data_IF_441349442913
#
_entry.id   IF_441349442913
#
_cell.length_a   1.000
_cell.length_b   1.000
_cell.length_c   1.000
_cell.angle_alpha   90.00
_cell.angle_beta   90.00
_cell.angle_gamma   90.00
#
_symmetry.space_group_name_H-M   'P 1'
#
loop_
_entity.id
_entity.type
_entity.pdbx_description
1 polymer ?
#
# COMPACT_ATOMS: atom_id res chain seq x y z
N UNK A 1 7.62 5.43 1.26
CA UNK A 1 6.99 3.86 1.76
C UNK A 1 7.67 3.33 2.85
N UNK A 2 9.19 2.58 2.28
CA UNK A 2 9.65 1.62 3.86
C UNK A 2 9.79 2.72 4.76
N UNK A 3 9.42 3.94 5.25
CA UNK A 3 9.24 4.27 6.54
C UNK A 3 8.07 3.93 7.08
N UNK A 4 6.92 3.97 6.23
CA UNK A 4 5.37 3.72 6.39
C UNK A 4 5.04 2.35 6.75
N UNK A 5 6.03 1.43 6.15
CA UNK A 5 5.88 -0.19 6.60
C UNK A 5 5.17 -0.19 7.77
N UNK A 6 5.50 0.10 8.79
CA UNK A 6 5.39 -0.23 10.30
C UNK A 6 4.68 1.13 10.95
N UNK A 7 4.19 2.04 10.27
CA UNK A 7 3.52 3.32 11.00
C UNK A 7 2.01 2.99 10.84
N UNK A 8 1.50 3.09 12.27
CA UNK A 8 0.29 2.44 12.70
C UNK A 8 -0.82 2.89 11.61
N UNK A 9 -0.89 3.41 11.04
CA UNK A 9 -2.20 4.25 9.94
C UNK A 9 -1.84 3.87 8.70
N UNK A 10 -0.52 3.11 8.39
CA UNK A 10 -0.05 3.21 6.74
C UNK A 10 0.34 1.50 6.81
N UNK A 11 0.59 0.75 7.95
CA UNK A 11 1.17 -0.67 7.93
C UNK A 11 0.20 -1.46 6.39
N UNK A 12 0.65 -2.21 6.22
CA UNK A 12 -0.22 -3.06 5.39
C UNK A 12 0.36 -4.96 5.74
N UNK A 13 1.10 -4.85 6.98
CA UNK A 13 1.44 -6.06 7.61
C UNK A 13 2.81 -6.63 6.57
N UNK A 14 3.57 -5.87 5.75
CA UNK A 14 4.68 -6.33 5.17
C UNK A 14 4.51 -6.22 3.87
N UNK A 15 5.10 -5.82 2.70
CA UNK A 15 5.11 -6.10 1.27
C UNK A 15 6.05 -6.91 1.04
N UNK A 16 5.90 -8.05 0.35
CA UNK A 16 7.18 -8.77 -0.87
C UNK A 16 7.78 -7.95 -2.11
N UNK A 17 8.58 -7.34 -1.99
CA UNK A 17 9.49 -6.75 -2.89
C UNK A 17 10.14 -7.79 -3.50
N UNK A 18 10.00 -7.53 -5.23
CA UNK A 18 10.53 -8.22 -5.96
C UNK A 18 10.98 -7.14 -7.14
N UNK A 19 12.73 -7.14 -6.89
CA UNK A 19 13.51 -6.26 -7.64
C UNK A 19 14.10 -7.05 -9.25
N UNK A 20 13.59 -6.68 -10.06
CA UNK A 20 14.22 -7.04 -11.57
C UNK A 20 15.21 -6.53 -11.78
N UNK A 21 16.39 -6.95 -11.17
CA UNK A 21 17.90 -6.35 -11.13
C UNK A 21 18.67 -7.05 -12.65
N UNK A 22 18.48 -6.56 -13.49
CA UNK A 22 18.83 -6.59 -14.45
C UNK A 22 20.09 -6.19 -14.94
N UNK A 23 20.75 -5.20 -13.83
CA UNK A 23 21.99 -5.04 -13.86
C UNK A 23 22.10 -3.39 -15.04
N UNK A 24 21.33 -3.14 -15.34
CA UNK A 24 21.30 -1.87 -16.21
C UNK A 24 19.97 -1.00 -15.93
N UNK A 25 19.58 0.63 -16.12
CA UNK A 25 18.39 1.27 -15.95
C UNK A 25 19.03 2.01 -17.58
N UNK A 26 17.91 2.21 -18.79
CA UNK A 26 18.21 2.79 -19.57
C UNK A 26 19.95 2.35 -20.31
N UNK A 27 20.43 3.14 -20.07
CA UNK A 27 21.81 3.22 -21.06
C UNK A 27 23.01 3.63 -19.64
N UNK A 28 22.07 3.50 -18.36
CA UNK A 28 23.31 3.56 -17.37
C UNK A 28 23.56 1.61 -16.72
N UNK A 29 24.80 1.35 -16.25
CA UNK A 29 24.72 0.10 -15.63
C UNK A 29 26.18 0.08 -14.97
N UNK A 30 27.12 1.40 -14.91
CA UNK A 30 28.18 1.35 -13.81
C UNK A 30 27.66 1.67 -12.55
N UNK A 31 27.93 1.18 -11.47
CA UNK A 31 27.46 1.09 -10.43
C UNK A 31 27.59 2.08 -9.56
N UNK A 32 29.20 2.86 -10.00
CA UNK A 32 29.11 4.52 -9.34
C UNK A 32 28.21 5.28 -9.78
N UNK A 33 27.36 5.15 -10.60
CA UNK A 33 26.88 6.35 -11.81
C UNK A 33 25.30 5.90 -11.12
N UNK A 34 24.97 5.02 -10.51
CA UNK A 34 23.21 4.08 -10.24
C UNK A 34 23.15 4.20 -8.69
N UNK A 35 24.23 4.24 -7.89
CA UNK A 35 24.16 4.22 -6.60
C UNK A 35 25.15 4.16 -5.97
N UNK A 36 25.27 4.71 -4.18
CA UNK A 36 26.36 5.32 -3.74
C UNK A 36 26.57 3.85 -3.16
N UNK A 37 26.29 2.74 -2.90
CA UNK A 37 26.05 1.23 -2.20
C UNK A 37 26.01 -0.08 -2.98
N UNK A 38 26.53 -1.28 -2.48
CA UNK A 38 27.01 -2.10 -2.64
C UNK A 38 25.68 -2.70 -3.94
N UNK A 39 24.32 -3.11 -2.98
CA UNK A 39 23.26 -3.73 -3.55
C UNK A 39 21.92 -2.71 -4.14
N UNK A 40 21.14 -2.74 -4.91
CA UNK A 40 20.04 -1.61 -5.39
C UNK A 40 19.18 -2.09 -4.19
N UNK A 41 19.53 -2.98 -3.06
CA UNK A 41 18.19 -3.26 -2.39
C UNK A 41 18.81 -2.84 -0.78
N UNK A 42 19.73 -2.00 -0.87
CA UNK A 42 20.59 -1.69 0.10
C UNK A 42 19.41 -0.41 1.09
N UNK A 43 18.27 -0.27 0.29
CA UNK A 43 17.53 0.96 0.62
C UNK A 43 16.69 0.27 1.79
N UNK A 44 16.24 -1.41 1.94
CA UNK A 44 15.72 -1.79 2.70
C UNK A 44 16.46 -2.08 3.90
N UNK A 45 17.33 -2.04 4.32
CA UNK A 45 17.93 -1.56 5.27
C UNK A 45 17.97 -0.93 6.62
N UNK A 46 17.39 0.34 5.91
CA UNK A 46 16.57 1.08 6.41
C UNK A 46 15.60 1.02 7.76
N UNK A 47 15.16 -0.29 7.32
CA UNK A 47 14.13 -0.71 8.35
C UNK A 47 14.27 -2.22 8.53
N UNK A 48 15.74 -2.49 8.14
CA UNK A 48 16.07 -4.06 8.72
C UNK A 48 15.19 -5.06 8.11
N UNK A 49 14.77 -4.91 6.39
CA UNK A 49 14.28 -5.85 6.34
C UNK A 49 14.98 -6.53 5.36
N UNK A 50 14.91 -8.27 5.47
CA UNK A 50 16.02 -9.34 4.77
C UNK A 50 16.09 -8.91 3.72
N UNK A 51 17.04 -9.30 3.00
CA UNK A 51 17.11 -9.13 1.53
C UNK A 51 17.74 -10.75 1.05
N UNK A 52 16.77 -11.39 -0.02
CA UNK A 52 17.29 -12.41 -0.40
C UNK A 52 18.22 -12.31 -1.80
N UNK A 53 19.98 -12.05 -2.39
CA UNK A 53 19.84 -12.13 -3.40
C UNK A 53 19.64 -13.79 -4.03
N UNK A 54 19.46 -13.60 -5.39
CA UNK A 54 19.54 -15.23 -6.25
C UNK A 54 19.62 -14.61 -7.57
N UNK A 55 20.05 -15.66 -7.93
CA UNK A 55 20.49 -15.59 -9.67
C UNK A 55 19.71 -16.60 -10.25
N UNK A 56 18.62 -15.24 -11.01
CA UNK A 56 17.87 -15.61 -12.21
C UNK A 56 17.96 -16.74 -12.90
N UNK A 57 19.22 -17.26 -13.22
CA UNK A 57 19.31 -18.69 -14.01
C UNK A 57 19.43 -19.58 -12.99
N UNK A 58 18.87 -19.77 -11.85
CA UNK A 58 18.92 -20.98 -11.30
C UNK A 58 17.26 -20.70 -10.81
N UNK A 59 16.05 -21.30 -11.59
CA UNK A 59 14.43 -21.01 -11.17
C UNK A 59 14.39 -21.86 -10.40
N UNK A 60 15.04 -22.36 -9.97
CA UNK A 60 14.57 -23.60 -8.16
C UNK A 60 15.17 -22.87 -7.15
N UNK A 61 16.20 -21.81 -7.15
CA UNK A 61 16.47 -21.27 -5.87
C UNK A 61 15.46 -19.99 -5.56
N UNK A 62 15.22 -18.96 -7.18
CA UNK A 62 14.10 -18.42 -7.13
C UNK A 62 13.24 -19.10 -6.84
N UNK A 63 12.51 -20.14 -6.92
CA UNK A 63 11.22 -20.63 -5.94
C UNK A 63 11.40 -20.63 -4.64
N UNK A 64 12.54 -21.25 -4.16
CA UNK A 64 13.03 -21.73 -2.79
C UNK A 64 12.77 -19.97 -2.14
N UNK A 65 13.76 -18.89 -2.11
CA UNK A 65 13.47 -18.04 -1.85
C UNK A 65 12.37 -16.64 -2.14
N UNK A 66 11.49 -17.42 -2.88
CA UNK A 66 10.24 -17.00 -2.71
C UNK A 66 9.30 -17.22 -1.74
N UNK A 67 9.06 -18.73 -1.65
CA UNK A 67 8.36 -19.35 -0.57
C UNK A 67 8.95 -18.88 0.85
N UNK A 68 10.39 -19.04 0.92
CA UNK A 68 11.08 -18.25 2.76
C UNK A 68 10.42 -17.02 2.68
N UNK A 69 10.74 -15.96 1.71
CA UNK A 69 9.98 -14.41 1.59
C UNK A 69 8.49 -14.82 1.84
N UNK A 70 7.72 -15.35 1.32
CA UNK A 70 6.16 -14.78 1.49
C UNK A 70 6.21 -15.58 3.08
N UNK A 71 6.93 -17.13 3.75
CA UNK A 71 6.90 -17.27 5.09
C UNK A 71 7.18 -16.46 6.05
N UNK A 72 8.14 -15.80 5.68
CA UNK A 72 8.80 -14.37 6.91
C UNK A 72 7.87 -13.38 6.78
N UNK A 73 6.82 -12.58 5.50
CA UNK A 73 6.26 -12.07 5.60
C UNK A 73 5.15 -12.16 6.06
N UNK A 74 4.49 -13.47 6.14
CA UNK A 74 3.41 -13.99 6.78
C UNK A 74 3.68 -14.41 8.23
N UNK A 75 4.94 -14.81 8.89
CA UNK A 75 5.38 -14.41 9.68
C UNK A 75 5.10 -13.28 11.11
N UNK A 76 5.98 -12.56 10.01
CA UNK A 76 6.48 -11.09 11.29
C UNK A 76 5.56 -10.20 10.86
N UNK A 77 4.98 -10.20 9.08
CA UNK A 77 4.50 -8.68 9.25
C UNK A 77 5.01 -7.91 8.84
N UNK A 78 6.13 -8.33 8.06
CA UNK A 78 7.22 -7.11 7.94
C UNK A 78 7.72 -7.18 6.53
N UNK A 79 8.56 -6.10 5.46
CA UNK A 79 8.97 -6.25 4.69
C UNK A 79 9.84 -7.18 4.42
N UNK A 80 10.14 -7.75 2.80
CA UNK A 80 11.08 -8.60 2.77
C UNK A 80 11.41 -8.25 1.15
N UNK A 81 12.98 -8.45 1.04
CA UNK A 81 12.87 -8.08 -0.59
C UNK A 81 13.48 -8.91 -1.09
N UNK A 82 13.66 -9.55 -2.65
CA UNK A 82 14.30 -10.38 -3.21
C UNK A 82 14.92 -9.87 -4.05
N UNK A 83 16.11 -9.89 -4.72
CA UNK A 83 16.79 -9.24 -5.47
C UNK A 83 17.06 -10.54 -6.70
N UNK A 84 16.56 -10.56 -7.53
CA UNK A 84 16.75 -11.11 -8.60
C UNK A 84 17.75 -10.96 -9.68
N UNK A 85 18.43 -11.51 -9.92
CA UNK A 85 20.08 -10.88 -10.36
C UNK A 85 20.02 -11.67 -12.13
N UNK A 86 19.51 -10.80 -12.81
CA UNK A 86 19.24 -11.30 -13.74
C UNK A 86 20.12 -10.10 -15.14
N UNK A 87 19.22 -10.75 -16.43
CA UNK A 87 19.99 -9.84 -17.68
C UNK A 87 18.84 -9.25 -18.53
N UNK A 88 19.23 -8.16 -18.88
CA UNK A 88 17.98 -7.68 -20.01
C UNK A 88 18.73 -8.36 -20.99
N UNK A 89 17.94 -9.02 -21.92
CA UNK A 89 17.99 -10.01 -23.58
C UNK A 89 18.10 -9.11 -24.90
N UNK A 90 17.50 -7.92 -24.91
CA UNK A 90 17.53 -6.77 -25.86
C UNK A 90 17.84 -5.28 -25.54
N UNK A 91 17.64 -4.25 -25.82
CA UNK A 91 17.71 -2.84 -25.44
C UNK A 91 16.94 -2.72 -24.24
N UNK A 92 16.54 -1.60 -23.77
CA UNK A 92 15.37 -0.70 -23.07
C UNK A 92 14.44 -0.59 -23.53
N UNK A 93 13.95 -0.55 -24.61
CA UNK A 93 12.92 -1.56 -25.47
C UNK A 93 13.38 -2.05 -26.68
N UNK A 94 12.60 -3.04 -27.32
CA UNK A 94 13.17 -4.27 -28.06
C UNK A 94 13.54 -3.34 -29.14
N UNK A 95 13.65 -2.16 -30.21
CA UNK A 95 13.85 -1.43 -31.27
C UNK A 95 15.59 -0.12 -30.92
N UNK A 96 16.03 -0.66 -29.23
CA UNK A 96 16.83 -0.09 -28.83
C UNK A 96 18.44 -1.14 -29.43
N UNK A 97 19.15 -0.20 -29.44
CA UNK A 97 20.78 -0.91 -29.80
C UNK A 97 21.65 -0.70 -28.68
N UNK A 98 21.67 -1.47 -27.58
CA UNK A 98 22.20 -1.06 -25.86
C UNK A 98 23.52 -1.31 -26.27
N UNK A 99 24.26 -2.14 -27.57
CA UNK A 99 25.91 -2.06 -27.47
C UNK A 99 26.84 -1.02 -27.79
N UNK A 100 25.36 0.12 -27.99
CA UNK A 100 26.20 1.69 -28.46
C UNK A 100 26.98 1.76 -26.59
N UNK A 101 26.30 2.08 -25.75
CA UNK A 101 26.89 1.98 -24.66
C UNK A 101 27.04 1.12 -23.30
N UNK A 102 26.62 -0.10 -23.57
CA UNK A 102 27.50 -1.19 -23.52
C UNK A 102 27.91 -2.87 -24.01
N UNK A 103 28.56 -2.78 -24.66
CA UNK A 103 29.11 -3.10 -25.64
C UNK A 103 29.55 -4.70 -25.15
N UNK A 104 30.18 -4.89 -24.04
CA UNK A 104 30.98 -5.77 -23.54
C UNK A 104 30.08 -6.70 -22.79
N UNK A 105 29.08 -6.13 -21.99
CA UNK A 105 27.68 -6.63 -21.69
C UNK A 105 26.99 -7.22 -22.39
N UNK A 106 26.98 -6.75 -23.43
CA UNK A 106 25.71 -7.54 -24.56
C UNK A 106 26.41 -8.22 -25.15
N UNK A 107 28.20 -8.00 -25.53
CA UNK A 107 28.81 -9.47 -26.38
C UNK A 107 28.66 -10.48 -25.67
N UNK A 108 28.91 -10.33 -24.47
CA UNK A 108 28.68 -11.93 -23.31
C UNK A 108 26.93 -12.37 -23.38
N UNK A 109 26.54 -11.49 -22.76
CA UNK A 109 24.88 -11.54 -23.08
C UNK A 109 24.09 -12.60 -24.82
N UNK A 110 25.00 -11.75 -25.76
CA UNK A 110 24.51 -12.59 -27.16
C UNK A 110 24.99 -13.81 -27.37
N UNK A 111 26.20 -14.51 -26.35
CA UNK A 111 26.67 -15.43 -26.05
C UNK A 111 25.88 -16.62 -25.25
N UNK A 112 25.27 -16.08 -24.46
CA UNK A 112 24.71 -16.46 -22.97
C UNK A 112 23.37 -17.54 -23.77
N UNK A 113 23.40 -18.78 -23.49
CA UNK A 113 21.80 -19.09 -23.89
C UNK A 113 20.75 -18.71 -22.63
N UNK A 114 20.10 -18.93 -23.12
CA UNK A 114 18.54 -18.75 -22.33
C UNK A 114 18.41 -18.99 -21.07
N UNK A 115 17.75 -18.87 -19.97
CA UNK A 115 17.57 -19.01 -18.73
C UNK A 115 16.71 -20.48 -19.32
N UNK A 116 15.67 -20.15 -20.05
CA UNK A 116 14.97 -21.49 -20.04
C UNK A 116 15.88 -22.81 -21.17
N UNK A 117 16.90 -22.22 -21.79
CA UNK A 117 17.42 -23.13 -22.75
C UNK A 117 18.24 -23.91 -21.22
N UNK A 118 18.98 -23.57 -20.45
CA UNK A 118 19.68 -23.58 -19.24
C UNK A 118 19.09 -24.57 -18.43
N UNK A 119 17.89 -24.73 -17.95
CA UNK A 119 17.15 -25.01 -16.93
C UNK A 119 16.74 -26.64 -17.60
N UNK A 120 16.32 -26.47 -19.25
CA UNK A 120 15.55 -27.43 -19.60
C UNK A 120 17.28 -28.67 -19.82
N UNK A 121 18.42 -28.01 -20.74
CA UNK A 121 19.04 -28.76 -19.83
C UNK A 121 19.59 -29.89 -19.25
N UNK A 122 19.57 -28.65 -18.04
CA UNK A 122 19.87 -29.87 -16.94
C UNK A 122 18.66 -30.34 -16.45
N UNK A 123 17.47 -30.43 -16.41
CA UNK A 123 16.57 -31.30 -16.51
C UNK A 123 16.39 -32.36 -17.67
N UNK A 124 17.19 -32.32 -18.91
CA UNK A 124 17.38 -33.83 -19.70
C UNK A 124 18.11 -34.30 -19.09
N UNK A 125 19.48 -33.50 -18.83
CA UNK A 125 20.47 -34.51 -17.82
C UNK A 125 20.39 -35.26 -16.51
N UNK A 126 19.22 -34.53 -16.06
CA UNK A 126 18.74 -35.60 -15.12
C UNK A 126 17.95 -36.67 -15.07
N UNK A 127 17.40 -36.66 -16.52
CA UNK A 127 16.50 -37.61 -16.79
C UNK A 127 14.93 -36.73 -16.77
N UNK A 128 14.88 -36.12 -15.98
CA UNK A 128 13.22 -35.68 -15.65
C UNK A 128 12.44 -35.40 -17.23
N UNK A 129 12.76 -35.27 -18.30
CA UNK A 129 12.38 -34.59 -19.42
C UNK A 129 13.21 -35.11 -20.88
N UNK A 130 12.69 -35.17 -21.67
CA UNK A 130 13.38 -35.57 -23.32
C UNK A 130 13.86 -33.96 -23.76
N UNK A 131 14.37 -34.02 -24.85
CA UNK A 131 14.55 -33.31 -25.71
C UNK A 131 13.07 -32.73 -26.93
N UNK A 132 12.45 -33.45 -26.89
CA UNK A 132 11.40 -34.17 -27.46
C UNK A 132 10.46 -33.31 -26.73
N UNK A 133 10.03 -33.66 -25.42
CA UNK A 133 8.73 -32.87 -24.59
C UNK A 133 9.21 -31.26 -24.76
N UNK A 134 10.49 -30.99 -24.28
CA UNK A 134 11.15 -29.66 -24.06
C UNK A 134 10.58 -28.55 -25.82
N UNK A 135 11.13 -29.43 -26.88
CA UNK A 135 10.50 -29.04 -28.09
C UNK A 135 9.02 -28.74 -28.15
N UNK A 136 7.98 -29.68 -27.49
CA UNK A 136 6.46 -29.82 -28.20
C UNK A 136 6.21 -28.68 -26.84
N UNK A 137 6.49 -28.27 -25.49
CA UNK A 137 5.80 -27.36 -24.41
C UNK A 137 6.02 -26.02 -24.99
N UNK A 138 7.31 -25.78 -26.36
CA UNK A 138 7.71 -24.36 -27.15
C UNK A 138 6.40 -24.48 -27.87
N UNK A 139 6.73 -25.18 -28.51
CA UNK A 139 5.62 -25.41 -29.95
C UNK A 139 3.57 -25.67 -29.76
N UNK A 140 3.77 -26.00 -28.87
CA UNK A 140 2.59 -25.61 -28.15
C UNK A 140 1.65 -24.81 -27.24
N UNK A 141 3.07 -23.91 -26.60
CA UNK A 141 2.44 -22.73 -26.08
C UNK A 141 2.65 -21.59 -27.81
N UNK A 142 3.30 -21.51 -28.50
CA UNK A 142 3.43 -20.63 -29.64
C UNK A 142 1.85 -21.35 -30.74
N UNK A 143 1.67 -22.14 -30.61
CA UNK A 143 0.58 -22.62 -31.39
C UNK A 143 -0.74 -21.41 -30.32
N UNK A 144 -0.85 -22.11 -29.01
CA UNK A 144 -1.72 -21.67 -28.25
C UNK A 144 -1.71 -20.09 -28.52
N UNK A 145 -0.91 -19.05 -28.23
CA UNK A 145 -0.94 -17.89 -28.89
C UNK A 145 -1.63 -17.24 -29.72
N UNK A 146 -0.97 -18.11 -31.41
CA UNK A 146 -1.61 -18.23 -32.21
C UNK A 146 -3.06 -18.44 -32.61
N UNK A 147 -3.40 -18.97 -31.90
CA UNK A 147 -5.51 -19.64 -31.50
C UNK A 147 -5.92 -18.82 -31.12
N UNK A 148 -4.95 -18.02 -30.19
CA UNK A 148 -5.64 -16.98 -29.09
C UNK A 148 -6.19 -17.35 -27.92
N UNK A 149 -5.66 -19.05 -27.88
CA UNK A 149 -5.96 -19.81 -26.44
C UNK A 149 -5.59 -18.83 -25.26
N UNK A 150 -6.00 -19.21 -24.27
CA UNK A 150 -5.62 -18.60 -23.26
C UNK A 150 -4.86 -19.68 -22.65
N UNK A 151 -3.45 -18.84 -22.43
CA UNK A 151 -2.63 -19.36 -21.95
C UNK A 151 -2.08 -19.57 -20.37
N UNK A 152 -2.46 -18.21 -19.62
CA UNK A 152 -2.64 -18.41 -18.62
C UNK A 152 -3.29 -19.41 -17.45
N UNK A 153 -3.23 -19.44 -16.33
CA UNK A 153 -3.92 -20.22 -15.61
C UNK A 153 -5.52 -19.70 -15.63
N UNK A 154 -6.72 -19.70 -15.87
CA UNK A 154 -7.93 -19.30 -16.13
C UNK A 154 -8.36 -18.08 -14.93
N UNK A 155 -8.21 -16.92 -15.23
CA UNK A 155 -9.03 -16.06 -14.36
C UNK A 155 -9.73 -16.50 -14.17
N UNK A 156 -10.09 -16.92 -13.18
CA UNK A 156 -11.78 -16.67 -12.26
C UNK A 156 -12.10 -15.11 -12.72
N UNK A 157 -13.02 -15.28 -13.91
CA UNK A 157 -13.82 -13.85 -14.12
C UNK A 157 -15.35 -13.85 -13.40
N UNK A 158 -15.31 -12.56 -12.54
CA UNK A 158 -16.44 -12.78 -11.90
C UNK A 158 -16.40 -13.14 -10.42
N UNK A 159 -15.18 -13.63 -10.22
CA UNK A 159 -15.19 -14.00 -8.69
C UNK A 159 -15.47 -12.42 -8.24
N UNK A 160 -16.62 -11.64 -7.28
CA UNK A 160 -16.98 -11.09 -6.43
C UNK A 160 -16.05 -11.01 -5.27
N UNK A 161 -14.72 -10.18 -5.38
CA UNK A 161 -13.53 -10.05 -4.51
C UNK A 161 -14.43 -9.36 -3.30
N UNK A 162 -14.77 -9.60 -2.06
CA UNK A 162 -15.42 -8.96 -1.34
C UNK A 162 -14.81 -7.74 -0.47
N UNK A 163 -13.60 -7.23 -1.59
CA UNK A 163 -13.38 -5.71 -0.90
C UNK A 163 -12.92 -5.22 -2.03
N UNK A 164 -13.46 -5.76 -3.80
CA UNK A 164 -13.70 -4.43 -4.81
C UNK A 164 -14.82 -3.10 -4.55
N UNK A 165 -13.85 -2.47 -4.98
CA UNK A 165 -14.73 -1.06 -4.68
C UNK A 165 -15.64 -0.96 -6.01
N UNK A 166 -16.86 -0.90 -5.54
CA UNK A 166 -18.08 -0.90 -6.40
C UNK A 166 -18.85 1.05 -6.33
N UNK A 167 -17.84 1.10 -7.65
CA UNK A 167 -18.59 2.61 -7.69
C UNK A 167 -19.58 2.66 -9.15
N UNK A 168 -20.25 1.68 -9.39
CA UNK A 168 -21.53 1.74 -9.83
C UNK A 168 -22.59 2.60 -9.49
N UNK A 169 -22.92 2.85 -8.12
CA UNK A 169 -23.92 3.74 -7.65
C UNK A 169 -23.26 5.47 -7.83
N UNK A 170 -22.38 5.79 -8.43
CA UNK A 170 -21.60 7.20 -9.21
C UNK A 170 -20.96 7.19 -10.35
N UNK A 171 -21.00 6.27 -11.35
CA UNK A 171 -21.24 6.33 -12.52
C UNK A 171 -22.49 7.24 -13.30
N UNK A 172 -22.40 8.10 -13.64
CA UNK A 172 -22.80 9.13 -14.67
C UNK A 172 -23.32 10.15 -13.81
N UNK A 173 -22.93 10.55 -12.84
CA UNK A 173 -23.05 11.78 -12.08
C UNK A 173 -22.54 12.52 -11.98
N UNK A 174 -23.50 13.93 -12.17
CA UNK A 174 -22.65 15.22 -12.43
C UNK A 174 -22.09 15.82 -11.25
N UNK A 175 -20.88 16.91 -11.59
CA UNK A 175 -19.98 17.01 -10.24
C UNK A 175 -21.69 18.06 -9.47
N UNK A 176 -22.13 18.92 -10.38
CA UNK A 176 -23.36 20.38 -10.28
C UNK A 176 -24.51 19.08 -9.49
N UNK A 177 -24.40 17.96 -9.73
CA UNK A 177 -25.57 17.29 -8.89
C UNK A 177 -26.11 17.43 -7.39
N UNK A 178 -27.30 18.34 -7.27
CA UNK A 178 -27.92 18.77 -5.71
C UNK A 178 -27.52 17.41 -4.92
N UNK A 179 -26.58 17.78 -3.78
CA UNK A 179 -26.93 16.96 -2.42
C UNK A 179 -27.63 17.45 -1.40
N UNK A 180 -28.23 16.53 -0.77
CA UNK A 180 -29.15 16.93 0.35
C UNK A 180 -28.44 16.88 1.63
N UNK A 181 -27.36 17.91 2.07
CA UNK A 181 -26.60 17.80 3.20
C UNK A 181 -27.40 18.11 4.62
N UNK A 182 -28.68 18.10 4.56
CA UNK A 182 -29.32 19.02 5.29
C UNK A 182 -29.18 17.88 6.95
N UNK A 183 -29.47 18.73 8.34
CA UNK A 183 -29.44 17.68 9.08
C UNK A 183 -30.27 18.48 10.26
N UNK A 184 -31.59 17.46 10.98
CA UNK A 184 -32.18 17.92 11.85
C UNK A 184 -31.25 18.75 13.12
N UNK A 185 -32.11 20.06 13.30
CA UNK A 185 -31.28 20.29 15.24
C UNK A 185 -31.25 19.55 16.01
N UNK A 186 -32.14 18.68 16.21
CA UNK A 186 -32.45 17.74 17.25
C UNK A 186 -31.09 16.51 17.36
N UNK A 187 -31.42 15.73 15.91
CA UNK A 187 -30.04 15.00 15.78
C UNK A 187 -28.80 15.67 15.73
N UNK A 188 -28.41 17.19 15.45
CA UNK A 188 -27.58 17.88 15.77
C UNK A 188 -26.89 17.79 16.90
N UNK A 189 -27.61 18.05 17.70
CA UNK A 189 -27.64 18.60 19.40
C UNK A 189 -27.01 17.16 20.01
N UNK A 190 -27.73 16.35 19.51
CA UNK A 190 -27.68 14.80 20.20
C UNK A 190 -26.20 14.44 19.90
N UNK A 191 -25.83 14.86 18.75
CA UNK A 191 -24.35 14.42 18.35
C UNK A 191 -23.23 15.44 19.02
N UNK A 192 -23.63 16.72 19.10
CA UNK A 192 -22.64 17.35 19.48
C UNK A 192 -22.89 17.34 20.83
N UNK A 193 -23.66 16.96 21.52
CA UNK A 193 -23.84 16.29 23.35
C UNK A 193 -22.73 15.30 23.34
N UNK A 194 -23.03 14.16 22.66
CA UNK A 194 -22.33 12.70 22.36
C UNK A 194 -20.59 12.77 22.05
N UNK A 195 -20.34 14.28 21.45
CA UNK A 195 -18.96 14.50 20.88
C UNK A 195 -18.42 15.07 21.97
N UNK A 196 -18.76 15.65 23.32
CA UNK A 196 -18.42 16.79 24.25
C UNK A 196 -18.92 15.59 26.03
N UNK A 197 -18.96 14.19 25.25
CA UNK A 197 -19.06 13.44 26.66
C UNK A 197 -17.71 13.19 26.87
N UNK A 198 -16.64 13.25 27.40
CA UNK A 198 -15.63 12.63 28.09
C UNK A 198 -15.50 11.27 28.86
N UNK A 199 -14.77 10.08 28.99
CA UNK A 199 -14.85 8.83 29.85
C UNK A 199 -14.66 9.18 31.30
N UNK A 200 -15.18 8.65 32.15
CA UNK A 200 -14.81 8.52 33.66
C UNK A 200 -13.39 8.88 33.69
N UNK A 201 -12.65 9.64 34.83
CA UNK A 201 -10.94 9.56 35.24
C UNK A 201 -10.17 10.15 33.67
N UNK A 202 -11.11 11.10 32.64
CA UNK A 202 -10.51 11.79 31.88
C UNK A 202 -10.18 13.26 32.18
N UNK A 203 -8.70 13.79 31.88
CA UNK A 203 -8.41 14.74 32.55
C UNK A 203 -7.68 15.79 31.18
N UNK A 204 -8.89 16.48 30.64
CA UNK A 204 -8.22 17.16 29.85
C UNK A 204 -7.16 18.35 30.48
N UNK A 205 -6.00 18.98 29.61
CA UNK A 205 -5.56 20.42 30.16
C UNK A 205 -6.40 21.21 29.48
N UNK A 206 -6.07 22.35 30.60
CA UNK A 206 -7.00 23.37 30.94
C UNK A 206 -7.39 24.37 29.50
N UNK A 207 -6.67 24.57 28.58
CA UNK A 207 -6.72 24.82 27.26
C UNK A 207 -7.96 23.98 26.43
N UNK A 208 -7.81 22.68 26.71
CA UNK A 208 -9.08 22.03 25.80
C UNK A 208 -10.22 21.74 26.51
N UNK A 209 -10.16 21.59 27.55
CA UNK A 209 -11.59 22.01 28.71
C UNK A 209 -12.28 23.44 28.39
N UNK A 210 -11.63 24.36 28.08
CA UNK A 210 -11.97 25.69 27.72
C UNK A 210 -12.92 25.57 26.23
N UNK A 211 -11.95 24.63 25.32
CA UNK A 211 -12.67 24.61 23.84
C UNK A 211 -13.75 23.46 23.79
N UNK A 212 -13.59 22.92 24.95
CA UNK A 212 -14.68 21.75 24.93
C UNK A 212 -15.74 22.90 25.30
N UNK A 213 -15.66 23.42 26.65
CA UNK A 213 -16.86 24.68 26.85
C UNK A 213 -17.15 25.22 25.86
N UNK A 214 -16.67 25.88 25.02
CA UNK A 214 -16.84 26.94 23.74
C UNK A 214 -17.59 26.07 22.76
N UNK A 215 -17.38 24.67 22.66
CA UNK A 215 -18.30 23.79 21.90
C UNK A 215 -19.62 23.41 22.23
N UNK A 216 -19.69 23.55 23.55
CA UNK A 216 -20.48 23.28 24.14
C UNK A 216 -21.61 24.17 23.94
N UNK A 217 -21.29 25.73 23.97
CA UNK A 217 -21.89 26.72 23.98
C UNK A 217 -22.44 26.95 22.60
N UNK A 218 -21.62 26.45 21.90
CA UNK A 218 -22.23 26.32 20.15
C UNK A 218 -23.19 25.53 20.19
N UNK A 219 -23.09 23.87 20.98
CA UNK A 219 -24.11 22.94 20.87
C UNK A 219 -25.88 23.27 21.03
N UNK A 220 -25.54 24.55 22.43
CA UNK A 220 -26.38 24.80 22.62
C UNK A 220 -27.37 25.94 22.03
N UNK A 221 -26.62 26.80 21.09
CA UNK A 221 -27.20 27.62 20.69
C UNK A 221 -26.66 29.05 21.52
N UNK A 222 -25.97 29.12 21.90
CA UNK A 222 -25.47 30.39 23.50
C UNK A 222 -24.21 31.03 21.96
N UNK A 223 -23.56 30.46 21.48
CA UNK A 223 -22.45 30.78 20.62
C UNK A 223 -22.73 30.60 19.27
N UNK A 224 -22.15 31.22 18.40
CA UNK A 224 -22.32 30.96 16.85
C UNK A 224 -20.71 29.50 16.88
N UNK A 225 -21.32 28.42 15.63
CA UNK A 225 -20.74 27.50 15.97
C UNK A 225 -18.94 28.20 14.35
N UNK A 226 -17.98 27.44 15.21
CA UNK A 226 -16.32 27.74 14.67
C UNK A 226 -16.37 27.01 13.62
N UNK A 227 -14.86 27.14 12.79
CA UNK A 227 -14.97 26.16 11.90
C UNK A 227 -14.29 24.85 12.55
N UNK A 228 -13.85 24.75 13.47
CA UNK A 228 -13.48 23.18 13.48
C UNK A 228 -14.27 22.31 14.71
N UNK A 229 -15.40 23.37 15.05
CA UNK A 229 -16.68 22.52 15.58
C UNK A 229 -17.36 22.03 14.52
N UNK A 230 -17.81 23.35 13.23
CA UNK A 230 -18.78 22.65 12.33
C UNK A 230 -17.99 21.62 11.21
N UNK A 231 -16.31 21.39 11.23
CA UNK A 231 -15.98 19.94 10.77
C UNK A 231 -15.90 19.17 11.23
N UNK A 232 -15.79 19.36 12.56
CA UNK A 232 -16.04 18.11 13.84
C UNK A 232 -17.52 17.65 13.67
N UNK A 233 -18.44 18.34 13.16
CA UNK A 233 -20.50 17.88 13.58
C UNK A 233 -20.04 17.33 11.94
N UNK A 234 -19.58 18.12 10.74
CA UNK A 234 -19.84 16.95 9.47
C UNK A 234 -19.08 15.91 9.45
N UNK A 235 -18.07 15.47 9.91
CA UNK A 235 -17.50 14.22 10.31
C UNK A 235 -18.65 13.30 11.12
N UNK A 236 -18.93 13.56 12.54
CA UNK A 236 -19.71 13.09 13.38
C UNK A 236 -20.88 12.46 12.79
N UNK A 237 -21.78 13.08 11.50
CA UNK A 237 -22.95 12.83 10.81
C UNK A 237 -22.70 11.75 9.92
N UNK A 238 -21.73 11.76 9.05
CA UNK A 238 -21.39 10.91 7.98
C UNK A 238 -20.55 9.32 8.40
N UNK A 239 -19.92 9.75 9.60
CA UNK A 239 -20.10 8.18 10.21
C UNK A 239 -21.08 7.54 10.92
N UNK A 240 -22.04 8.19 11.96
CA UNK A 240 -23.25 7.89 12.02
C UNK A 240 -24.23 7.56 11.43
N UNK A 241 -23.75 8.02 9.71
CA UNK A 241 -24.18 7.00 9.11
C UNK A 241 -24.27 6.46 7.72
N UNK A 242 -23.15 5.84 8.46
CA UNK A 242 -21.98 4.50 8.02
C UNK A 242 -21.43 5.07 7.08
N UNK A 243 -20.55 6.35 6.76
CA UNK A 243 -19.67 7.08 6.09
C UNK A 243 -18.16 6.72 6.90
N UNK A 244 -17.39 6.22 5.99
CA UNK A 244 -16.32 5.81 7.00
C UNK A 244 -15.61 7.40 7.11
N UNK A 245 -14.38 7.79 7.80
CA UNK A 245 -14.00 9.44 7.60
C UNK A 245 -12.04 8.90 7.80
N UNK A 246 -11.47 9.02 6.74
CA UNK A 246 -9.98 9.03 7.42
C UNK A 246 -9.43 9.92 6.99
N UNK A 247 -8.76 11.06 7.93
CA UNK A 247 -8.13 12.52 8.14
C UNK A 247 -6.54 11.39 8.57
N UNK A 248 -5.80 12.06 7.29
CA UNK A 248 -4.22 12.13 7.62
C UNK A 248 -3.10 13.18 7.23
N UNK A 249 -1.99 13.40 8.06
CA UNK A 249 -1.45 14.49 7.68
C UNK A 249 -0.84 14.49 9.19
N UNK A 250 0.63 15.61 9.12
CA UNK A 250 1.06 16.16 10.19
C UNK A 250 0.12 16.81 10.76
N UNK A 251 0.40 16.29 12.29
CA UNK A 251 -0.17 17.35 13.68
C UNK A 251 -2.25 16.96 13.39
N UNK A 252 -2.60 16.28 12.07
CA UNK A 252 -3.84 16.83 12.10
C UNK A 252 -4.78 16.29 12.78
N UNK A 253 -4.68 15.16 14.54
CA UNK A 253 -5.35 15.35 15.31
C UNK A 253 -5.01 16.17 16.23
N UNK A 254 -4.79 17.33 16.47
CA UNK A 254 -4.61 18.16 17.29
C UNK A 254 -5.15 19.23 16.05
N UNK A 255 -4.77 19.18 14.73
CA UNK A 255 -4.34 20.40 13.85
C UNK A 255 -3.49 21.18 14.23
N UNK A 256 -2.80 21.77 12.92
CA UNK A 256 -1.63 22.59 13.32
C UNK A 256 -1.95 23.91 13.69
N UNK A 257 -2.95 24.81 13.56
CA UNK A 257 -3.63 26.05 14.61
C UNK A 257 -4.65 25.86 15.03
N UNK A 258 -4.59 24.73 16.04
CA UNK A 258 -5.14 24.47 17.20
C UNK A 258 -6.37 24.85 17.51
N UNK A 259 -7.11 24.17 16.23
CA UNK A 259 -8.52 23.97 16.34
C UNK A 259 -9.30 22.90 16.45
N UNK A 260 -9.02 21.75 15.76
CA UNK A 260 -9.38 20.44 16.12
C UNK A 260 -9.75 19.75 16.80
N UNK A 261 -8.67 19.36 17.33
CA UNK A 261 -8.66 18.38 18.67
C UNK A 261 -9.81 17.48 18.36
N UNK A 262 -9.64 16.65 17.30
CA UNK A 262 -10.14 15.03 16.99
C UNK A 262 -9.63 14.24 18.42
N UNK A 263 -8.47 14.28 18.37
CA UNK A 263 -7.64 13.09 19.67
C UNK A 263 -7.28 14.42 20.73
N UNK A 264 -8.13 13.56 21.59
CA UNK A 264 -8.00 14.19 23.25
C UNK A 264 -6.86 13.51 23.52
N UNK A 265 -5.64 14.09 24.85
CA UNK A 265 -4.48 12.95 25.48
C UNK A 265 -5.40 13.61 26.56
N UNK A 266 -4.94 12.64 27.78
CA UNK A 266 -5.30 12.23 29.02
C UNK A 266 -4.35 13.06 29.87
N UNK A 267 -4.53 13.61 30.67
CA UNK A 267 -2.93 14.86 31.52
C UNK A 267 -2.67 13.96 32.96
N UNK A 268 -3.67 13.19 33.09
CA UNK A 268 -2.80 11.86 34.25
C UNK A 268 -2.75 10.65 33.91
N UNK A 269 -2.35 10.28 32.88
CA UNK A 269 -1.80 9.19 31.90
C UNK A 269 -1.48 9.40 30.32
N UNK A 270 -0.65 8.37 29.59
CA UNK A 270 -0.54 8.75 28.63
C UNK A 270 -1.30 7.89 27.60
N UNK A 271 -2.51 8.49 27.91
CA UNK A 271 -3.94 7.72 26.68
C UNK A 271 -4.61 8.88 26.00
N UNK A 272 -5.19 8.41 25.08
CA UNK A 272 -5.95 9.50 24.28
C UNK A 272 -7.44 8.93 24.01
N UNK A 273 -8.30 9.93 23.71
CA UNK A 273 -9.61 9.64 23.81
C UNK A 273 -10.18 10.03 22.12
N UNK A 274 -10.98 9.81 21.33
CA UNK A 274 -11.10 10.57 20.13
C UNK A 274 -12.78 10.43 20.09
N UNK A 275 -13.27 11.12 20.75
CA UNK A 275 -15.05 11.41 20.33
C UNK A 275 -15.59 10.92 19.27
N UNK A 276 -14.82 10.98 18.26
CA UNK A 276 -15.61 10.50 16.77
C UNK A 276 -15.60 8.82 16.87
N UNK A 277 -14.87 8.72 17.79
CA UNK A 277 -15.33 7.19 17.22
C UNK A 277 -16.57 6.17 18.39
N UNK A 278 -16.96 7.14 19.55
CA UNK A 278 -17.83 6.71 20.30
C UNK A 278 -18.96 6.97 19.86
N UNK A 279 -19.68 7.78 19.03
CA UNK A 279 -20.98 8.48 18.97
C UNK A 279 -21.85 7.37 18.92
N UNK A 280 -21.96 5.85 18.44
CA UNK A 280 -22.85 4.74 18.24
C UNK A 280 -22.13 3.58 17.67
N UNK A 281 -22.69 2.72 18.39
CA UNK A 281 -22.41 1.17 18.51
C UNK A 281 -22.46 0.34 16.87
N UNK A 282 -23.25 1.42 15.68
CA UNK A 282 -23.15 0.56 14.55
C UNK A 282 -22.66 2.36 13.70
N UNK A 283 -21.76 2.80 13.98
CA UNK A 283 -20.99 4.05 13.68
C UNK A 283 -20.19 3.66 12.50
N UNK A 284 -19.80 3.88 11.40
CA UNK A 284 -18.63 3.63 10.55
C UNK A 284 -17.14 4.42 11.33
N UNK A 285 -16.02 3.82 10.80
CA UNK A 285 -15.29 3.90 11.42
C UNK A 285 -14.53 5.53 11.24
N UNK A 286 -13.62 5.89 12.36
CA UNK A 286 -13.45 7.41 12.03
C UNK A 286 -11.63 7.04 12.57
N UNK A 287 -10.95 7.67 11.32
CA UNK A 287 -9.39 7.16 11.40
C UNK A 287 -8.50 8.34 11.36
N UNK A 288 -7.96 8.87 12.54
CA UNK A 288 -6.93 10.21 12.47
C UNK A 288 -5.74 10.11 12.39
N UNK A 289 -5.10 10.20 11.53
CA UNK A 289 -3.84 9.98 11.63
C UNK A 289 -2.38 11.13 11.37
N UNK A 290 -1.74 11.27 12.37
CA UNK A 290 -0.72 12.14 12.65
C UNK A 290 0.67 11.49 11.72
N UNK A 291 0.72 12.26 10.58
CA UNK A 291 1.71 11.11 9.49
C UNK A 291 2.91 11.61 9.38
#
# INVERSE_FOLDING_TARGET
TLQMSQARGYATGGSIHVVINNQIGFTTSNPLDTRSTLYCTDVGKMVQTPIFHVNGDDPEAVIFVTRVALDYRMRFHKDVIIDLVCYRRHGHNEADEPAVTQPQMYQKIRRMPTTRSVYADRLISQGITTPEQVRDMVENYRTSLEQGSVVARPTLVDLGYPYHTNFKTFENVHWEQPADTRITEERLRRTANKLLELPEGFEPHPRIAKILAERHKMATGDQLVDWGFGETLAYATLVQEGYPVRLSGQDCGRGTFFHRHAVLHNQLENSTYTPLEHLHEYQADFTVIDS
#
